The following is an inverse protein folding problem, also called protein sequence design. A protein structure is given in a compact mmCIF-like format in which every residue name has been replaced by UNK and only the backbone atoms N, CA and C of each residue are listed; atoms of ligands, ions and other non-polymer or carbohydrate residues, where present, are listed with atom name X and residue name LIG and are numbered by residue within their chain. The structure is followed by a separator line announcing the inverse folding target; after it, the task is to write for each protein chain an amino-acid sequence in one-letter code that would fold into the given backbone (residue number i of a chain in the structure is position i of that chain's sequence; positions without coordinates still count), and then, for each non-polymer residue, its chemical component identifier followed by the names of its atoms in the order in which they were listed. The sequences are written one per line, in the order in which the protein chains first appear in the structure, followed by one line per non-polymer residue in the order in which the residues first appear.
data_IF_404505466641
#
_entry.id   IF_404505466641
#
_cell.length_a   1.000
_cell.length_b   1.000
_cell.length_c   1.000
_cell.angle_alpha   90.00
_cell.angle_beta   90.00
_cell.angle_gamma   90.00
#
_symmetry.space_group_name_H-M   'P 1'
#
loop_
_entity.id
_entity.type
_entity.pdbx_description
1 polymer ?
#
# COMPACT_ATOMS: atom_id res chain seq x y z
N UNK A 1 23.74 35.83 2.96
CA UNK A 1 22.69 34.69 3.40
C UNK A 1 22.19 33.62 3.36
N UNK A 2 22.92 32.43 3.81
CA UNK A 2 22.75 30.97 3.53
C UNK A 2 24.03 30.14 4.14
N UNK A 3 24.02 29.98 5.68
CA UNK A 3 24.82 29.43 6.89
C UNK A 3 24.22 28.22 7.40
N UNK A 4 22.95 28.69 7.69
CA UNK A 4 22.16 28.30 8.99
C UNK A 4 20.92 27.12 8.04
N UNK A 5 21.15 26.23 7.01
CA UNK A 5 20.16 25.35 6.29
C UNK A 5 20.09 24.35 7.45
N UNK A 6 19.34 24.06 8.50
CA UNK A 6 19.46 23.14 9.43
C UNK A 6 19.21 22.26 8.37
N UNK A 7 20.08 21.11 8.73
CA UNK A 7 20.00 19.67 8.29
C UNK A 7 19.02 18.88 8.48
N UNK A 8 17.59 18.77 8.04
CA UNK A 8 16.91 17.93 8.31
C UNK A 8 16.96 16.71 9.43
N UNK A 9 16.27 16.79 10.31
CA UNK A 9 15.94 16.14 11.49
C UNK A 9 14.42 15.81 11.66
N UNK A 10 13.98 13.98 11.64
CA UNK A 10 12.78 14.34 12.07
C UNK A 10 12.40 14.74 13.62
N UNK A 11 13.06 15.60 14.62
CA UNK A 11 12.91 15.69 16.19
C UNK A 11 12.72 17.58 15.77
N UNK A 12 12.94 18.22 14.01
CA UNK A 12 13.03 19.19 13.99
C UNK A 12 12.11 20.16 13.28
N UNK A 13 11.66 19.27 12.49
CA UNK A 13 10.18 19.47 11.75
C UNK A 13 9.45 18.63 11.76
N UNK A 14 7.81 18.64 11.74
CA UNK A 14 6.88 17.67 11.85
C UNK A 14 6.42 17.22 10.25
N UNK A 15 6.69 15.91 9.89
CA UNK A 15 5.84 15.41 8.99
C UNK A 15 4.56 15.16 8.58
N UNK A 16 4.46 15.23 7.54
CA UNK A 16 2.61 15.31 7.19
C UNK A 16 2.43 13.85 5.97
N UNK A 17 2.21 13.22 5.88
CA UNK A 17 1.48 12.36 4.59
C UNK A 17 0.72 13.27 4.31
N UNK A 18 1.24 14.34 2.54
CA UNK A 18 0.09 15.21 1.81
C UNK A 18 -0.58 14.42 1.23
N UNK A 19 0.09 13.19 0.71
CA UNK A 19 -1.02 12.13 -0.38
C UNK A 19 -1.03 10.64 -0.12
N UNK A 20 -2.10 10.16 -0.10
CA UNK A 20 -2.21 8.88 -0.23
C UNK A 20 -3.20 7.97 -0.55
N UNK A 21 -3.43 6.91 -1.13
CA UNK A 21 -4.70 5.98 -1.20
C UNK A 21 -5.05 4.53 -1.08
N UNK A 22 -6.18 4.42 -1.32
CA UNK A 22 -5.99 2.59 -1.51
C UNK A 22 -5.62 1.97 -2.58
N UNK A 23 -5.07 2.74 -3.41
CA UNK A 23 -5.19 1.88 -4.87
C UNK A 23 -4.05 1.37 -4.44
N UNK A 24 -4.00 -0.45 -5.00
CA UNK A 24 -3.21 -1.12 -5.12
C UNK A 24 -1.97 -1.48 -6.80
N UNK A 25 -3.13 -1.01 -7.85
CA UNK A 25 -2.63 -0.74 -9.43
C UNK A 25 -2.83 0.42 -10.02
N UNK A 26 -2.83 0.76 -10.74
CA UNK A 26 -2.97 2.05 -12.07
C UNK A 26 -3.58 1.59 -12.91
N UNK A 27 -5.37 0.82 -12.64
CA UNK A 27 -6.18 0.53 -13.56
C UNK A 27 -7.39 1.48 -13.63
N UNK A 28 -6.81 2.39 -12.73
CA UNK A 28 -8.20 3.79 -12.58
C UNK A 28 -8.29 4.78 -13.57
N UNK A 29 -9.35 4.72 -14.31
CA UNK A 29 -9.75 5.32 -15.97
C UNK A 29 -8.59 7.08 -15.87
N UNK A 30 -7.68 6.64 -16.66
CA UNK A 30 -6.76 8.38 -17.29
C UNK A 30 -5.93 8.46 -15.97
N UNK A 31 -5.68 7.53 -14.80
CA UNK A 31 -4.67 7.80 -14.04
C UNK A 31 -3.35 7.89 -14.07
N UNK A 32 -2.76 8.09 -15.32
CA UNK A 32 -1.68 7.71 -16.24
C UNK A 32 -1.78 8.72 -17.10
N UNK A 33 -2.77 9.74 -17.66
CA UNK A 33 -3.39 10.75 -18.39
C UNK A 33 -4.50 10.11 -19.40
N UNK A 34 -4.74 11.12 -20.02
CA UNK A 34 -5.86 10.74 -21.07
C UNK A 34 -5.79 10.23 -22.27
N UNK A 35 -6.03 8.63 -22.63
CA UNK A 35 -5.77 8.04 -23.95
C UNK A 35 -4.46 7.26 -23.41
N UNK A 36 -4.21 6.81 -22.46
CA UNK A 36 -3.03 6.10 -22.20
C UNK A 36 -3.55 4.99 -21.35
N UNK A 37 -2.87 3.61 -21.51
CA UNK A 37 -2.97 2.74 -20.26
C UNK A 37 -3.02 2.43 -19.29
N UNK A 38 -2.36 0.98 -18.43
CA UNK A 38 -2.00 0.77 -17.29
C UNK A 38 -0.71 0.01 -17.44
N UNK A 39 -0.03 0.15 -16.36
CA UNK A 39 1.35 -0.44 -15.63
C UNK A 39 0.77 -2.11 -15.73
N UNK A 40 -0.49 -1.67 -15.05
CA UNK A 40 -1.10 -3.34 -14.49
C UNK A 40 -1.30 -4.43 -16.02
N UNK A 41 -2.41 -3.90 -17.13
CA UNK A 41 -2.34 -4.49 -18.15
C UNK A 41 -1.04 -4.66 -19.07
N UNK A 42 -0.44 -3.97 -19.23
CA UNK A 42 1.06 -3.76 -19.92
C UNK A 42 0.56 -3.16 -20.99
N UNK A 43 -0.54 -1.70 -21.13
CA UNK A 43 -0.87 -1.55 -22.04
C UNK A 43 -0.09 0.07 -22.21
N UNK A 44 0.63 0.32 -21.09
CA UNK A 44 1.12 1.63 -20.78
C UNK A 44 2.34 1.71 -22.14
N UNK A 45 2.28 2.45 -22.70
CA UNK A 45 3.01 2.45 -24.15
C UNK A 45 4.12 3.62 -23.56
N UNK A 46 5.25 2.71 -23.94
CA UNK A 46 7.04 3.71 -23.46
C UNK A 46 7.53 3.30 -22.32
N UNK A 47 6.41 2.61 -21.70
CA UNK A 47 6.60 2.48 -20.34
C UNK A 47 6.79 0.81 -20.14
N UNK A 48 5.77 0.51 -20.56
CA UNK A 48 5.45 -0.98 -19.86
C UNK A 48 5.07 -2.34 -21.20
N UNK A 49 5.83 -3.17 -21.71
CA UNK A 49 5.63 -3.69 -22.98
C UNK A 49 4.68 -4.97 -22.15
N UNK A 50 4.30 -5.39 -21.15
CA UNK A 50 3.92 -6.72 -20.55
C UNK A 50 3.10 -6.07 -19.09
N UNK A 51 2.20 -6.93 -18.61
CA UNK A 51 1.89 -6.89 -17.55
C UNK A 51 2.61 -7.03 -16.31
N UNK A 52 2.64 -5.87 -15.63
CA UNK A 52 3.21 -5.70 -14.13
C UNK A 52 2.57 -6.58 -12.87
N UNK A 53 1.50 -7.06 -12.76
CA UNK A 53 0.67 -7.19 -11.85
C UNK A 53 1.30 -8.35 -11.68
N UNK A 54 1.46 -8.91 -10.03
CA UNK A 54 2.17 -10.08 -9.74
C UNK A 54 1.35 -11.75 -9.85
N UNK A 55 0.23 -11.56 -10.91
CA UNK A 55 -0.35 -12.50 -11.14
C UNK A 55 -0.08 -13.06 -12.93
N UNK A 56 -1.00 -14.59 -13.08
CA UNK A 56 -0.82 -15.11 -14.14
C UNK A 56 -1.16 -14.37 -15.29
N UNK A 57 -2.34 -13.63 -15.08
CA UNK A 57 -3.14 -12.64 -15.63
C UNK A 57 -3.73 -11.27 -15.12
N UNK A 58 -3.46 -10.59 -15.27
CA UNK A 58 -3.55 -9.16 -15.32
C UNK A 58 -5.19 -8.53 -16.13
N UNK A 59 -5.66 -8.25 -15.12
CA UNK A 59 -7.02 -7.32 -15.40
C UNK A 59 -7.52 -6.14 -14.85
N UNK A 60 -8.01 -5.14 -15.85
CA UNK A 60 -8.44 -4.23 -15.07
C UNK A 60 -10.43 -4.09 -14.67
N UNK A 61 -10.54 -5.53 -14.21
CA UNK A 61 -11.76 -5.81 -14.19
C UNK A 61 -12.20 -6.69 -12.47
N UNK A 62 -13.67 -6.35 -12.61
CA UNK A 62 -13.72 -7.43 -10.88
C UNK A 62 -12.62 -6.54 -9.74
N UNK A 63 -12.02 -6.99 -8.79
CA UNK A 63 -11.42 -6.24 -8.05
C UNK A 63 -10.51 -5.07 -8.40
N UNK A 64 -9.74 -4.77 -9.41
CA UNK A 64 -9.18 -3.93 -10.34
C UNK A 64 -9.78 -3.54 -11.24
N UNK A 65 -11.13 -3.27 -10.81
CA UNK A 65 -12.02 -2.55 -12.16
C UNK A 65 -12.81 -1.23 -11.03
N UNK A 66 -13.30 -0.21 -11.88
CA UNK A 66 -13.83 0.70 -11.38
C UNK A 66 -15.24 0.59 -10.83
N UNK A 67 -15.75 -0.91 -10.92
CA UNK A 67 -17.37 -1.20 -10.10
C UNK A 67 -16.85 -1.32 -9.44
N UNK A 68 -17.01 -0.99 -7.64
CA UNK A 68 -16.70 -1.29 -6.64
C UNK A 68 -17.24 -2.36 -6.10
N UNK A 69 -18.76 -2.27 -6.79
CA UNK A 69 -20.27 -3.71 -6.65
C UNK A 69 -19.15 -4.90 -7.03
N UNK A 70 -18.24 -4.66 -7.40
CA UNK A 70 -17.78 -6.24 -7.98
C UNK A 70 -16.34 -7.14 -7.26
N UNK A 71 -16.15 -5.48 -6.62
CA UNK A 71 -15.48 -6.23 -5.72
C UNK A 71 -15.46 -7.24 -4.81
N UNK A 72 -14.62 -8.11 -4.53
CA UNK A 72 -14.58 -9.46 -3.63
C UNK A 72 -14.46 -9.01 -2.20
N UNK A 73 -14.81 -9.84 -1.28
CA UNK A 73 -14.68 -10.22 -0.21
C UNK A 73 -13.56 -9.89 0.40
N UNK A 74 -12.64 -10.57 -0.12
CA UNK A 74 -11.18 -10.67 0.02
C UNK A 74 -10.79 -9.37 -0.15
N UNK A 75 -10.87 -8.84 -1.41
CA UNK A 75 -10.09 -7.85 -1.90
C UNK A 75 -10.57 -6.29 -1.02
N UNK A 76 -12.06 -6.22 -0.66
CA UNK A 76 -12.09 -5.54 1.01
C UNK A 76 -11.48 -5.54 2.09
N UNK A 77 -11.35 -6.92 2.07
CA UNK A 77 -10.31 -6.42 3.29
C UNK A 77 -8.82 -6.48 3.34
N UNK A 78 -8.06 -6.75 2.01
CA UNK A 78 -7.19 -6.70 1.73
C UNK A 78 -6.93 -4.79 2.02
N UNK A 79 -7.79 -4.11 1.16
CA UNK A 79 -7.92 -2.75 1.58
C UNK A 79 -8.01 -2.36 2.67
N UNK A 80 -8.89 -3.23 3.55
CA UNK A 80 -8.56 -2.52 4.59
C UNK A 80 -7.38 -2.81 5.39
N UNK A 81 -6.65 -3.87 5.26
CA UNK A 81 -5.17 -4.01 6.16
C UNK A 81 -4.72 -2.62 5.09
N UNK A 82 -4.04 -2.65 4.54
CA UNK A 82 -3.94 -1.77 3.51
C UNK A 82 -3.85 -0.51 3.90
N UNK A 83 -4.96 0.02 4.03
CA UNK A 83 -5.21 1.36 4.70
C UNK A 83 -4.71 1.21 5.99
N UNK A 84 -4.98 0.61 6.98
CA UNK A 84 -5.01 0.23 8.10
C UNK A 84 -3.46 0.27 8.85
N UNK A 85 -2.42 -0.28 7.44
CA UNK A 85 -1.36 -0.45 7.81
C UNK A 85 -0.17 1.17 7.48
N UNK A 86 -1.15 1.93 6.62
CA UNK A 86 -0.64 2.81 6.61
C UNK A 86 -0.85 4.22 7.21
N UNK A 87 -2.18 4.17 8.28
CA UNK A 87 -2.61 4.75 8.88
C UNK A 87 -1.49 4.54 10.76
N UNK A 88 -1.44 3.52 10.10
CA UNK A 88 -1.05 3.12 11.73
C UNK A 88 0.29 3.39 11.86
N UNK A 89 1.25 3.74 10.84
CA UNK A 89 2.44 4.59 10.73
C UNK A 89 2.38 6.04 10.83
N UNK A 90 1.14 6.46 10.12
CA UNK A 90 1.34 8.38 9.52
C UNK A 90 0.87 8.71 11.39
N UNK A 91 -0.02 7.93 12.05
CA UNK A 91 -0.27 8.46 13.56
C UNK A 91 0.23 8.25 14.25
N UNK A 92 1.62 7.09 14.64
CA UNK A 92 2.46 6.79 15.33
C UNK A 92 3.67 7.59 15.20
N UNK A 93 4.19 7.74 13.55
CA UNK A 93 5.64 7.94 13.43
C UNK A 93 5.46 9.99 12.83
N UNK A 94 4.05 9.73 12.42
CA UNK A 94 4.32 11.16 11.42
C UNK A 94 3.45 12.17 12.37
N UNK A 95 3.13 13.78 11.71
CA UNK A 95 1.85 14.43 12.60
C UNK A 95 0.66 14.32 11.77
N UNK A 96 0.47 13.49 10.94
CA UNK A 96 -0.73 13.31 10.61
C UNK A 96 -0.69 12.48 8.83
N UNK A 97 -2.26 13.32 8.03
CA UNK A 97 -2.07 12.98 6.36
C UNK A 97 -3.26 13.48 6.16
N UNK A 98 -3.39 13.29 4.89
CA UNK A 98 -4.35 13.72 3.81
C UNK A 98 -4.33 12.69 2.51
N UNK A 99 -5.55 12.31 2.59
CA UNK A 99 -6.30 11.08 1.79
C UNK A 99 -6.43 11.67 0.72
N UNK A 100 -5.31 11.14 -0.84
CA UNK A 100 -6.39 12.01 -2.22
C UNK A 100 -6.92 10.69 -2.74
N UNK A 101 -8.22 10.81 -2.44
CA UNK A 101 -9.24 11.91 -2.71
C UNK A 101 -10.44 12.17 -1.76
N UNK A 102 -10.73 13.56 -1.48
CA UNK A 102 -12.19 13.41 -0.47
C UNK A 102 -13.18 12.64 -1.70
N UNK A 103 -13.15 12.39 -2.92
CA UNK A 103 -14.17 11.83 -4.11
C UNK A 103 -13.70 11.76 -5.55
N UNK A 104 -14.39 10.74 -5.72
CA UNK A 104 -14.54 10.88 -7.34
C UNK A 104 -15.76 9.84 -7.91
N UNK A 105 -15.22 9.92 -9.47
CA UNK A 105 -17.16 9.66 -10.68
C UNK A 105 -17.05 7.98 -10.39
N UNK A 106 -15.94 7.70 -10.46
CA UNK A 106 -15.89 6.00 -10.88
C UNK A 106 -14.41 5.51 -10.46
N UNK A 107 -13.43 6.06 -9.55
CA UNK A 107 -12.47 5.44 -8.75
C UNK A 107 -12.47 5.31 -7.91
N UNK A 108 -12.68 4.16 -7.26
CA UNK A 108 -13.32 3.51 -5.80
C UNK A 108 -11.78 3.56 -5.02
N UNK A 109 -11.21 3.14 -5.25
CA UNK A 109 -10.03 3.23 -4.37
C UNK A 109 -9.09 4.91 -3.94
N UNK A 110 -9.73 5.89 -5.22
CA UNK A 110 -8.84 7.08 -5.01
C UNK A 110 -10.43 7.79 -4.35
N UNK A 111 -11.57 7.28 -3.51
CA UNK A 111 -12.65 7.75 -3.22
C UNK A 111 -12.84 7.92 -1.37
N UNK A 112 -12.42 8.59 -0.59
CA UNK A 112 -12.01 8.57 0.66
C UNK A 112 -13.75 8.59 1.27
N UNK A 113 -14.63 8.79 0.67
CA UNK A 113 -16.18 8.61 0.95
C UNK A 113 -16.81 7.30 0.95
N UNK A 114 -16.61 6.78 0.02
CA UNK A 114 -17.00 5.59 -0.57
C UNK A 114 -15.98 4.37 -0.19
N UNK A 115 -14.93 4.58 0.54
CA UNK A 115 -14.00 3.63 1.51
C UNK A 115 -14.45 3.76 2.75
N UNK A 116 -14.96 4.69 3.09
CA UNK A 116 -15.39 4.57 4.76
C UNK A 116 -16.53 4.45 4.64
N UNK A 117 -17.75 4.31 3.44
CA UNK A 117 -18.96 3.51 3.37
C UNK A 117 -18.81 2.31 2.98
N UNK A 118 -18.11 1.61 2.14
CA UNK A 118 -17.77 0.48 1.96
C UNK A 118 -16.94 -0.36 3.13
N UNK A 119 -16.31 0.00 4.00
CA UNK A 119 -15.67 -0.48 5.24
C UNK A 119 -14.41 -0.16 4.44
N UNK A 120 -13.75 -0.12 3.73
CA UNK A 120 -12.41 -0.61 3.27
C UNK A 120 -11.25 0.57 4.03
N UNK A 121 -11.68 2.15 4.34
CA UNK A 121 -11.27 3.18 5.26
C UNK A 121 -12.28 2.95 6.24
N UNK A 122 -11.34 2.83 7.51
CA UNK A 122 -12.12 3.29 8.74
C UNK A 122 -12.62 4.32 9.02
N UNK A 123 -14.29 4.07 9.38
CA UNK A 123 -14.75 5.07 10.23
C UNK A 123 -14.34 6.03 11.45
N UNK A 124 -14.36 7.23 11.31
CA UNK A 124 -13.74 8.57 12.53
C UNK A 124 -15.01 9.11 13.58
N UNK A 125 -14.86 8.91 14.74
CA UNK A 125 -13.72 9.43 15.51
C UNK A 125 -13.43 7.10 15.55
N UNK A 126 -11.79 7.16 15.55
CA UNK A 126 -11.73 5.45 15.78
C UNK A 126 -10.95 5.07 16.96
N UNK A 127 -12.08 3.96 17.20
CA UNK A 127 -12.35 3.68 18.60
C UNK A 127 -11.03 2.98 19.21
N UNK A 128 -10.58 2.41 17.99
CA UNK A 128 -8.94 1.96 18.88
C UNK A 128 -8.56 1.89 17.42
N UNK A 129 -6.88 2.06 17.46
CA UNK A 129 -6.00 1.71 16.35
C UNK A 129 -5.49 0.55 16.75
N UNK A 130 -5.56 -0.56 15.71
CA UNK A 130 -4.50 -1.59 15.37
C UNK A 130 -3.19 -1.33 15.70
N UNK A 131 -3.11 -1.65 16.62
CA UNK A 131 -1.10 -1.76 17.12
C UNK A 131 -0.71 -2.72 16.11
N UNK A 132 0.16 -2.43 15.46
CA UNK A 132 1.10 -2.81 14.39
C UNK A 132 1.39 -4.38 15.28
N UNK A 133 1.59 -4.93 15.56
CA UNK A 133 2.38 -6.17 16.20
C UNK A 133 2.18 -7.62 15.36
N UNK A 134 3.76 -8.16 15.10
CA UNK A 134 3.57 -9.30 14.37
C UNK A 134 2.53 -9.93 14.15
N UNK A 135 1.60 -10.05 14.82
CA UNK A 135 -0.12 -10.57 15.00
C UNK A 135 -0.48 -9.92 13.29
N UNK A 136 -0.47 -8.70 13.45
CA UNK A 136 -0.96 -8.02 12.13
C UNK A 136 -0.46 -7.53 11.12
N UNK A 137 0.52 -8.46 11.01
CA UNK A 137 1.67 -8.57 9.60
C UNK A 137 0.90 -9.42 8.23
N UNK A 138 0.75 -9.09 7.83
CA UNK A 138 0.31 -9.64 6.32
C UNK A 138 0.76 -10.66 6.28
N UNK A 139 0.68 -12.08 6.69
CA UNK A 139 1.35 -13.66 5.95
C UNK A 139 0.84 -13.89 4.95
N UNK A 140 1.76 -13.72 3.94
CA UNK A 140 1.47 -13.50 2.21
C UNK A 140 1.59 -15.60 2.84
N UNK A 141 0.99 -16.05 2.15
CA UNK A 141 1.34 -17.59 2.19
C UNK A 141 2.19 -18.10 1.04
N UNK A 142 3.21 -18.45 1.27
CA UNK A 142 4.19 -18.49 0.10
C UNK A 142 3.75 -20.18 -0.54
N UNK A 143 3.12 -20.70 -0.30
CA UNK A 143 2.88 -21.49 -0.84
C UNK A 143 4.12 -21.41 -2.32
N UNK A 144 4.86 -22.71 -2.65
CA UNK A 144 5.60 -22.90 -3.58
C UNK A 144 6.62 -22.47 -4.04
N UNK A 145 7.77 -22.85 -2.91
CA UNK A 145 9.01 -23.10 -3.06
C UNK A 145 9.94 -24.22 -2.34
N UNK A 146 9.76 -25.34 -2.43
CA UNK A 146 10.68 -26.56 -2.32
C UNK A 146 12.15 -26.45 -2.33
N UNK A 147 12.80 -26.12 -1.76
CA UNK A 147 14.64 -26.37 -2.03
C UNK A 147 15.19 -26.64 -0.67
N UNK A 148 15.42 -28.19 -0.31
CA UNK A 148 16.18 -29.02 0.23
C UNK A 148 16.77 -28.23 0.68
N UNK A 149 17.47 -28.01 1.78
CA UNK A 149 18.82 -28.40 2.36
C UNK A 149 18.36 -28.76 3.89
N UNK A 150 19.03 -30.67 4.10
CA UNK A 150 19.55 -30.94 4.93
C UNK A 150 19.95 -30.46 6.32
N UNK A 151 19.19 -30.84 7.55
CA UNK A 151 20.02 -30.53 8.96
C UNK A 151 21.00 -31.66 8.89
N UNK A 152 22.08 -31.53 9.22
CA UNK A 152 23.36 -32.34 10.08
C UNK A 152 23.39 -31.28 11.47
N UNK A 153 23.50 -31.59 12.41
CA UNK A 153 23.21 -31.53 13.67
C UNK A 153 24.56 -30.27 14.73
N UNK A 154 24.20 -29.80 15.15
CA UNK A 154 25.08 -28.75 15.97
C UNK A 154 24.37 -27.53 16.64
N UNK A 155 24.38 -27.63 17.64
CA UNK A 155 24.03 -26.36 18.86
C UNK A 155 24.33 -24.91 18.22
N UNK A 156 23.87 -23.73 18.22
CA UNK A 156 23.53 -22.45 18.59
C UNK A 156 22.52 -22.07 18.71
N UNK A 157 22.29 -21.42 20.13
CA UNK A 157 20.88 -20.48 20.46
C UNK A 157 21.28 -18.94 18.94
N UNK A 158 20.80 -18.94 18.09
CA UNK A 158 21.01 -17.52 17.72
C UNK A 158 19.60 -17.27 18.50
N UNK A 159 20.26 -15.82 19.64
CA UNK A 159 19.23 -15.36 19.55
C UNK A 159 19.72 -13.84 18.03
N UNK A 160 18.25 -13.68 17.71
CA UNK A 160 17.94 -12.67 16.27
C UNK A 160 17.45 -11.54 17.77
N UNK A 161 18.70 -10.40 17.84
CA UNK A 161 18.60 -9.50 18.32
C UNK A 161 18.08 -9.00 17.54
N UNK A 162 17.15 -7.83 17.95
CA UNK A 162 16.04 -7.33 17.12
C UNK A 162 16.62 -6.29 16.46
N UNK A 163 16.72 -6.79 15.08
CA UNK A 163 16.83 -5.65 14.18
C UNK A 163 15.80 -5.30 13.28
N UNK A 164 15.05 -4.40 13.43
CA UNK A 164 14.45 -3.89 12.66
C UNK A 164 14.99 -3.29 11.28
N UNK A 165 15.40 -3.74 10.45
CA UNK A 165 15.64 -3.43 9.20
C UNK A 165 15.01 -3.61 7.91
N UNK A 166 14.48 -2.37 7.74
CA UNK A 166 13.89 -1.82 6.91
C UNK A 166 12.82 -2.44 6.28
N UNK A 167 11.55 -2.30 6.30
CA UNK A 167 10.24 -2.21 4.90
C UNK A 167 10.99 -1.00 4.29
N UNK A 168 11.25 -1.03 3.12
CA UNK A 168 11.51 -0.15 2.17
C UNK A 168 10.14 -0.45 1.09
N UNK A 169 9.51 0.79 1.87
CA UNK A 169 8.29 1.08 0.96
C UNK A 169 8.76 2.02 0.06
N UNK A 170 8.82 1.51 -1.32
CA UNK A 170 8.77 2.45 -2.36
C UNK A 170 7.99 3.10 -2.83
N UNK A 171 8.12 4.36 -2.65
CA UNK A 171 6.58 5.39 -2.96
C UNK A 171 7.21 5.11 -4.92
N UNK A 172 6.39 4.76 -5.32
CA UNK A 172 6.00 5.31 -6.81
C UNK A 172 5.07 6.32 -6.93
N UNK A 173 5.90 7.27 -7.29
CA UNK A 173 5.24 8.77 -7.84
C UNK A 173 4.35 8.82 -8.97
N UNK A 174 3.29 8.29 -9.05
CA UNK A 174 2.68 8.35 -10.18
C UNK A 174 2.82 9.67 -11.00
N UNK A 175 3.61 10.50 -11.44
CA UNK A 175 3.53 11.26 -12.59
C UNK A 175 4.16 10.72 -14.18
#
# INVERSE_FOLDING_TARGET
MAEDVIKFDRSNIDVVVGEFSAATHDCTKYINGLGRGSRWEGTLEGIADHPLCPFATCSCTGDYGSNYTEYSAHYKRFLRSYIDAQLAIYDQELAGWFFWNFRTEGAPEWDYILGVEQGWIPSFPRTAMPKLDESSAIVFDDAQTTHAASSEAGGSRYQFTKSVRGIVVTFGVAA
#
